data_IF_106509155896
#
_entry.id   IF_106509155896
#
_cell.length_a   1.000
_cell.length_b   1.000
_cell.length_c   1.000
_cell.angle_alpha   90.00
_cell.angle_beta   90.00
_cell.angle_gamma   90.00
#
_symmetry.space_group_name_H-M   'P 1'
#
loop_
_entity.id
_entity.type
_entity.pdbx_description
1 polymer ?
#
# COMPACT_ATOMS: atom_id res chain seq x y z
N UNK A 1 8.81 16.03 2.38
CA UNK A 1 7.62 15.30 2.57
C UNK A 1 7.25 15.14 4.36
N UNK A 2 6.14 16.15 4.64
CA UNK A 2 5.93 15.95 6.11
C UNK A 2 5.36 14.44 6.43
N UNK A 3 5.94 14.09 7.72
CA UNK A 3 5.62 12.69 8.48
C UNK A 3 4.33 13.11 9.44
N UNK A 4 3.91 12.06 9.04
CA UNK A 4 2.06 11.85 8.93
C UNK A 4 2.42 11.32 10.47
N UNK A 5 2.02 11.76 11.68
CA UNK A 5 2.25 11.61 12.79
C UNK A 5 1.09 9.95 13.26
N UNK A 6 1.13 9.30 13.19
CA UNK A 6 0.02 7.74 13.28
C UNK A 6 -0.62 7.70 14.72
N UNK A 7 -0.27 8.60 15.33
CA UNK A 7 -0.55 8.31 16.84
C UNK A 7 -1.98 8.82 17.31
N UNK A 8 -2.28 9.64 16.58
CA UNK A 8 -3.82 10.25 16.27
C UNK A 8 -4.73 9.78 15.44
N UNK A 9 -4.57 8.68 14.71
CA UNK A 9 -5.33 8.34 13.58
C UNK A 9 -6.14 6.90 13.97
N UNK A 10 -7.22 6.67 14.46
CA UNK A 10 -7.59 5.57 14.01
C UNK A 10 -7.11 4.82 12.84
N UNK A 11 -6.04 4.13 12.92
CA UNK A 11 -5.93 2.95 11.88
C UNK A 11 -6.17 1.15 11.68
N UNK A 12 -6.86 1.14 10.76
CA UNK A 12 -7.00 -0.50 10.73
C UNK A 12 -5.85 -1.29 10.19
N UNK A 13 -5.60 -2.21 11.10
CA UNK A 13 -4.66 -3.21 10.84
C UNK A 13 -5.04 -4.35 9.83
N UNK A 14 -4.01 -4.50 8.85
CA UNK A 14 -4.18 -5.88 7.96
C UNK A 14 -2.83 -6.55 8.14
N UNK A 15 -2.94 -8.05 8.01
CA UNK A 15 -1.79 -8.65 8.44
C UNK A 15 -1.50 -9.22 6.86
N UNK A 16 -1.06 -8.87 5.88
CA UNK A 16 -0.98 -9.54 4.55
C UNK A 16 -0.26 -10.60 4.54
N UNK A 17 0.76 -11.43 5.14
CA UNK A 17 1.50 -12.21 5.31
C UNK A 17 2.35 -12.34 6.39
N UNK A 18 2.54 -13.93 6.80
CA UNK A 18 3.38 -14.51 8.00
C UNK A 18 4.66 -15.55 7.27
N UNK A 19 5.36 -15.37 8.04
CA UNK A 19 6.27 -16.36 7.20
C UNK A 19 7.22 -16.81 8.14
N UNK A 20 7.63 -18.24 8.29
CA UNK A 20 8.63 -18.49 9.57
C UNK A 20 10.03 -18.49 8.70
N UNK A 21 10.95 -18.10 8.80
CA UNK A 21 12.30 -17.54 8.10
C UNK A 21 13.06 -18.13 9.35
N UNK A 22 14.37 -18.31 8.39
CA UNK A 22 15.70 -19.01 9.71
C UNK A 22 17.10 -18.03 9.07
N UNK A 23 17.87 -18.11 10.33
CA UNK A 23 18.99 -17.99 9.94
C UNK A 23 20.17 -19.14 10.57
N UNK A 24 20.92 -19.24 9.52
CA UNK A 24 21.82 -20.80 9.77
C UNK A 24 23.04 -19.87 10.55
N UNK A 25 23.35 -20.67 11.31
CA UNK A 25 24.73 -20.38 12.24
C UNK A 25 25.44 -21.67 12.61
N UNK A 26 26.19 -21.48 13.32
CA UNK A 26 27.46 -22.88 13.35
C UNK A 26 26.75 -24.09 14.10
N UNK A 27 25.32 -23.52 15.44
CA UNK A 27 24.98 -24.30 16.46
C UNK A 27 23.62 -25.03 15.69
N UNK A 28 23.71 -24.38 14.43
CA UNK A 28 22.19 -24.75 13.91
C UNK A 28 21.08 -23.82 13.29
N UNK A 29 20.23 -23.92 13.28
CA UNK A 29 19.19 -22.88 12.51
C UNK A 29 18.22 -22.18 13.69
N UNK A 30 18.32 -20.88 14.06
CA UNK A 30 17.40 -20.09 15.07
C UNK A 30 16.28 -19.43 13.70
N UNK A 31 15.15 -19.92 14.32
CA UNK A 31 13.75 -19.80 13.69
C UNK A 31 13.24 -18.19 14.15
N UNK A 32 12.11 -17.52 13.26
CA UNK A 32 11.61 -16.14 13.74
C UNK A 32 11.25 -16.21 12.48
N UNK A 33 10.02 -15.66 12.78
CA UNK A 33 8.87 -14.90 12.09
C UNK A 33 8.89 -13.46 11.67
N UNK A 34 8.36 -12.95 10.35
CA UNK A 34 8.39 -12.03 9.58
C UNK A 34 6.77 -12.10 9.03
N UNK A 35 5.98 -11.03 10.02
CA UNK A 35 4.81 -10.25 9.17
C UNK A 35 5.00 -9.48 8.50
N UNK A 36 4.43 -9.62 7.65
CA UNK A 36 4.12 -8.20 6.75
C UNK A 36 2.89 -7.96 6.78
N UNK A 37 2.65 -6.27 7.29
CA UNK A 37 1.58 -5.68 7.54
C UNK A 37 1.36 -4.40 7.01
N UNK A 38 0.20 -3.77 6.61
CA UNK A 38 -0.76 -2.63 6.33
C UNK A 38 -1.49 -2.20 6.98
N UNK A 39 -1.50 -0.84 7.57
CA UNK A 39 -2.14 -0.30 8.37
C UNK A 39 -2.86 0.50 7.25
N UNK A 40 -4.10 1.33 7.33
CA UNK A 40 -4.90 2.71 7.12
C UNK A 40 -5.83 3.06 7.80
N UNK A 41 -5.71 4.74 7.92
CA UNK A 41 -7.05 5.19 7.87
C UNK A 41 -8.56 5.22 7.44
N UNK A 42 -8.24 4.19 5.77
CA UNK A 42 -9.65 4.25 4.97
C UNK A 42 -10.07 5.43 4.71
N UNK A 43 -9.51 6.62 4.58
CA UNK A 43 -9.67 8.65 4.03
C UNK A 43 -8.41 8.87 3.48
N UNK A 44 -7.35 7.79 2.65
CA UNK A 44 -6.37 8.33 1.80
C UNK A 44 -4.82 8.05 2.47
N UNK A 45 -4.79 7.79 4.01
CA UNK A 45 -3.50 7.43 4.75
C UNK A 45 -3.30 5.58 4.53
N UNK A 46 -1.99 5.52 4.26
CA UNK A 46 -1.86 4.25 4.18
C UNK A 46 -0.04 3.89 4.66
N UNK A 47 0.15 3.16 5.46
CA UNK A 47 1.73 2.51 5.39
C UNK A 47 1.63 0.90 5.41
N UNK A 48 3.01 0.66 5.07
CA UNK A 48 3.44 -0.75 5.61
C UNK A 48 4.46 -0.66 6.29
N UNK A 49 4.49 -2.35 6.97
CA UNK A 49 5.77 -2.46 7.87
C UNK A 49 6.08 -3.62 7.60
N UNK A 50 7.26 -4.03 8.17
CA UNK A 50 7.53 -5.75 8.07
C UNK A 50 8.34 -5.75 9.69
N UNK A 51 7.45 -6.45 10.56
CA UNK A 51 8.08 -6.70 12.06
C UNK A 51 8.77 -8.23 11.95
N UNK A 52 10.33 -8.18 12.22
CA UNK A 52 10.47 -9.90 12.64
C UNK A 52 10.61 -9.89 14.16
N UNK A 53 10.43 -11.12 14.60
CA UNK A 53 10.68 -11.48 16.10
C UNK A 53 10.34 -12.87 16.15
N UNK A 54 10.92 -13.79 17.56
CA UNK A 54 10.80 -14.97 17.78
C UNK A 54 9.31 -15.70 17.78
N UNK A 55 8.29 -14.90 18.03
CA UNK A 55 7.12 -14.95 18.30
C UNK A 55 5.90 -14.30 17.27
N UNK A 56 4.72 -15.03 16.66
CA UNK A 56 4.04 -14.14 16.02
C UNK A 56 2.96 -12.99 16.31
N UNK A 57 2.72 -13.01 17.98
CA UNK A 57 2.21 -11.29 18.13
C UNK A 57 3.30 -10.50 17.96
N UNK A 58 4.63 -11.00 18.42
CA UNK A 58 5.95 -9.56 18.65
C UNK A 58 6.22 -9.13 17.44
N UNK A 59 6.23 -10.06 16.18
CA UNK A 59 6.45 -10.05 15.21
C UNK A 59 5.32 -9.44 14.25
N UNK A 60 4.09 -9.23 14.78
CA UNK A 60 2.63 -8.49 14.19
C UNK A 60 3.55 -6.85 15.03
N UNK A 61 3.39 -6.66 16.56
CA UNK A 61 3.04 -5.39 16.79
C UNK A 61 4.23 -4.76 16.54
N UNK A 62 5.21 -5.10 16.17
CA UNK A 62 6.98 -4.57 15.85
C UNK A 62 6.59 -4.42 14.03
N UNK A 63 5.58 -4.99 13.09
CA UNK A 63 5.44 -4.75 11.69
C UNK A 63 4.33 -3.56 12.04
N UNK A 64 3.46 -3.18 12.55
CA UNK A 64 2.51 -2.09 13.38
C UNK A 64 3.21 -0.76 13.39
N UNK A 65 4.17 -0.86 14.40
CA UNK A 65 4.99 0.07 14.80
C UNK A 65 5.46 0.16 13.64
N UNK A 66 6.46 0.27 12.93
CA UNK A 66 7.29 0.20 11.54
C UNK A 66 6.42 1.10 10.43
N UNK A 67 5.17 0.20 10.42
CA UNK A 67 3.67 0.40 9.61
C UNK A 67 3.27 2.11 9.67
N UNK A 68 3.57 2.35 10.53
CA UNK A 68 2.82 3.75 11.32
C UNK A 68 4.21 4.78 11.03
N UNK A 69 5.29 4.24 10.63
CA UNK A 69 6.51 5.64 10.72
C UNK A 69 6.40 5.66 9.02
N UNK A 70 5.94 4.66 8.33
CA UNK A 70 6.28 4.74 7.00
C UNK A 70 4.98 4.97 5.97
N UNK A 71 3.87 6.21 6.87
CA UNK A 71 2.68 6.63 6.41
C UNK A 71 2.71 7.93 4.93
N UNK A 72 1.81 7.43 4.07
CA UNK A 72 1.90 8.03 2.64
C UNK A 72 0.15 8.44 2.42
N UNK A 73 0.40 9.48 2.29
CA UNK A 73 -0.92 10.29 1.94
C UNK A 73 -1.32 9.95 0.13
N UNK A 74 -2.31 9.34 -0.06
CA UNK A 74 -2.80 8.86 -1.59
C UNK A 74 -4.40 9.62 -2.05
N UNK A 75 -3.89 10.33 -3.49
CA UNK A 75 -4.71 10.96 -3.91
C UNK A 75 -5.38 10.26 -4.52
N UNK A 76 -7.37 10.19 -4.02
CA UNK A 76 -8.50 10.30 -4.20
C UNK A 76 -9.16 11.00 -5.04
N UNK A 77 -9.87 10.25 -6.26
CA UNK A 77 -11.15 11.02 -6.62
C UNK A 77 -12.45 9.93 -6.54
N UNK A 78 -12.88 10.80 -5.49
CA UNK A 78 -14.39 9.88 -5.13
C UNK A 78 -14.18 8.54 -4.58
N UNK A 79 -14.54 7.67 -4.77
CA UNK A 79 -14.60 5.98 -4.50
C UNK A 79 -13.37 5.38 -5.36
N UNK A 80 -12.41 5.93 -6.14
CA UNK A 80 -11.89 5.50 -6.91
C UNK A 80 -9.90 6.38 -6.83
N UNK A 81 -9.00 5.79 -7.95
CA UNK A 81 -7.98 6.72 -8.27
C UNK A 81 -8.22 7.53 -9.25
N UNK A 82 -7.37 8.59 -9.43
CA UNK A 82 -7.67 9.20 -10.46
C UNK A 82 -7.64 9.10 -11.89
N UNK A 83 -6.59 8.28 -12.26
CA UNK A 83 -6.12 7.59 -13.57
C UNK A 83 -5.16 6.56 -13.28
N UNK A 84 -5.31 6.07 -14.69
CA UNK A 84 -4.67 4.55 -14.83
C UNK A 84 -3.07 4.82 -14.02
N UNK A 85 -2.35 4.08 -13.05
CA UNK A 85 -0.85 3.93 -12.61
C UNK A 85 -0.59 2.31 -12.47
N UNK A 86 0.54 2.56 -13.09
CA UNK A 86 1.61 1.46 -13.28
C UNK A 86 2.58 1.28 -11.93
N UNK A 87 2.48 1.06 -10.65
CA UNK A 87 3.53 0.63 -9.79
C UNK A 87 4.99 -0.22 -10.04
N UNK A 88 5.80 0.42 -9.89
CA UNK A 88 6.97 -1.05 -9.87
C UNK A 88 7.93 -0.78 -8.81
N UNK A 89 8.30 -1.59 -8.41
CA UNK A 89 9.59 -1.94 -6.78
C UNK A 89 9.91 -3.21 -7.04
N UNK A 90 10.96 -3.16 -7.54
CA UNK A 90 12.00 -4.49 -7.35
C UNK A 90 11.02 -4.95 -8.48
N UNK A 91 11.15 -6.32 -8.00
CA UNK A 91 10.62 -7.75 -9.20
C UNK A 91 8.78 -7.43 -9.55
N UNK A 92 8.41 -6.66 -8.59
CA UNK A 92 6.74 -6.13 -8.29
C UNK A 92 6.19 -5.07 -9.37
N UNK A 93 5.34 -5.72 -10.41
CA UNK A 93 4.79 -4.99 -11.02
C UNK A 93 3.36 -5.07 -10.78
N UNK A 94 2.60 -3.49 -10.68
CA UNK A 94 1.15 -3.85 -10.30
C UNK A 94 0.41 -2.45 -11.27
N UNK A 95 -0.34 -3.21 -11.99
CA UNK A 95 -1.43 -2.27 -12.78
C UNK A 95 -2.41 -1.85 -12.37
N UNK A 96 -2.83 -0.53 -11.82
CA UNK A 96 -4.32 -0.30 -11.27
C UNK A 96 -4.49 0.81 -12.19
N UNK A 97 -6.13 0.16 -12.52
CA UNK A 97 -7.39 1.25 -13.13
C UNK A 97 -8.27 1.88 -12.57
N UNK A 98 -9.18 2.97 -12.74
CA UNK A 98 -9.86 3.12 -12.45
C UNK A 98 -11.17 2.66 -12.80
N UNK A 99 -12.23 2.29 -11.89
CA UNK A 99 -13.43 1.74 -12.29
C UNK A 99 -14.51 2.58 -11.86
N UNK A 100 -16.13 2.48 -12.31
CA UNK A 100 -16.94 2.91 -12.22
C UNK A 100 -17.53 3.15 -10.98
N UNK A 101 -18.16 3.77 -10.11
CA UNK A 101 -18.98 3.26 -8.76
C UNK A 101 -19.55 1.92 -8.86
N UNK A 102 -19.41 0.86 -7.65
CA UNK A 102 -20.06 -0.04 -8.00
C UNK A 102 -19.51 -1.37 -8.34
N UNK A 103 -18.03 -0.83 -8.94
CA UNK A 103 -17.58 -2.41 -8.88
C UNK A 103 -17.14 -2.70 -8.39
N UNK A 104 -16.82 -2.31 -7.34
CA UNK A 104 -16.16 -2.97 -5.83
C UNK A 104 -14.36 -3.19 -6.34
N UNK A 105 -13.93 -3.74 -5.53
CA UNK A 105 -12.27 -3.97 -5.31
C UNK A 105 -12.16 -5.26 -6.27
N UNK A 106 -11.34 -5.05 -7.34
CA UNK A 106 -10.64 -6.59 -8.07
C UNK A 106 -9.00 -6.70 -8.09
N UNK A 107 -8.77 -7.15 -6.92
CA UNK A 107 -7.65 -7.02 -6.73
C UNK A 107 -6.77 -8.17 -5.96
N UNK A 108 -5.74 -8.82 -6.41
CA UNK A 108 -5.14 -9.98 -5.54
C UNK A 108 -4.64 -9.63 -4.09
N UNK A 109 -4.23 -10.42 -3.02
CA UNK A 109 -4.58 -10.37 -1.90
C UNK A 109 -3.90 -9.95 -1.12
N UNK A 110 -2.74 -9.47 -1.33
CA UNK A 110 -1.66 -8.22 -1.23
C UNK A 110 -2.34 -6.86 -1.33
N UNK A 111 -2.45 -6.59 -2.90
CA UNK A 111 -3.12 -5.67 -3.66
C UNK A 111 -4.12 -4.72 -2.63
N UNK A 112 -5.21 -5.65 -2.54
CA UNK A 112 -6.64 -5.78 -1.88
C UNK A 112 -6.18 -5.11 -0.37
N UNK A 113 -5.19 -5.54 0.43
CA UNK A 113 -5.02 -5.06 1.63
C UNK A 113 -4.78 -4.22 1.88
N UNK A 114 -3.80 -3.47 1.26
CA UNK A 114 -3.57 -1.98 0.77
C UNK A 114 -4.47 -0.86 0.08
N UNK A 115 -5.26 -1.24 -0.76
CA UNK A 115 -6.59 -0.73 -1.09
C UNK A 115 -7.56 -0.61 -0.51
N UNK A 116 -8.03 -1.47 0.48
CA UNK A 116 -8.83 -1.34 1.44
C UNK A 116 -9.00 -0.90 2.44
N UNK A 117 -6.95 -0.87 3.18
CA UNK A 117 -6.52 0.12 4.08
C UNK A 117 -6.64 1.86 3.41
N UNK A 118 -6.54 1.82 2.00
CA UNK A 118 -6.72 3.11 1.49
C UNK A 118 -8.12 3.98 1.77
N UNK A 119 -9.26 3.08 1.82
CA UNK A 119 -10.19 3.37 1.63
C UNK A 119 -11.15 3.29 0.30
N UNK A 120 -10.16 2.94 -0.87
CA UNK A 120 -10.77 2.80 -2.35
C UNK A 120 -11.59 2.10 -2.28
N UNK A 121 -12.58 2.17 -2.86
CA UNK A 121 -14.00 1.17 -3.39
C UNK A 121 -14.09 0.39 -4.34
N UNK A 122 -13.81 1.23 -5.36
CA UNK A 122 -13.74 0.68 -6.76
C UNK A 122 -12.55 0.71 -7.60
N UNK A 123 -12.06 -0.51 -7.61
CA UNK A 123 -10.54 -0.52 -8.75
C UNK A 123 -10.51 -1.87 -8.98
N UNK A 124 -9.62 -1.80 -10.03
CA UNK A 124 -9.52 -3.10 -11.15
C UNK A 124 -7.91 -3.26 -10.90
N UNK A 125 -6.95 -3.96 -10.58
CA UNK A 125 -5.97 -4.20 -10.37
C UNK A 125 -5.36 -5.48 -10.78
N UNK A 126 -4.36 -5.85 -11.60
CA UNK A 126 -3.59 -7.01 -11.94
C UNK A 126 -1.87 -7.03 -11.48
N UNK A 127 -1.10 -7.82 -10.83
CA UNK A 127 -0.25 -8.04 -10.80
C UNK A 127 0.22 -8.84 -12.01
N UNK A 128 1.38 -8.22 -12.55
CA UNK A 128 2.29 -8.23 -14.13
C UNK A 128 3.27 -9.14 -13.61
N UNK A 129 3.96 -9.14 -12.42
CA UNK A 129 5.44 -10.24 -12.56
C UNK A 129 5.36 -10.85 -10.86
N UNK A 130 5.97 -10.75 -10.41
CA UNK A 130 5.97 -11.08 -8.92
C UNK A 130 5.21 -10.93 -8.01
N UNK A 131 4.75 -12.41 -7.71
CA UNK A 131 3.73 -12.89 -6.44
C UNK A 131 4.22 -12.84 -5.15
N UNK A 132 5.62 -12.19 -4.82
CA UNK A 132 6.23 -12.22 -3.53
C UNK A 132 5.07 -11.01 -2.82
N UNK A 133 4.19 -11.31 -2.12
CA UNK A 133 3.74 -9.96 -1.09
C UNK A 133 4.29 -8.89 -0.60
N UNK A 134 5.61 -9.00 -0.74
CA UNK A 134 6.38 -7.96 -0.30
C UNK A 134 6.68 -6.83 -1.33
N UNK A 135 7.11 -7.44 -2.29
CA UNK A 135 7.47 -6.76 -3.47
C UNK A 135 5.95 -6.21 -4.36
N UNK A 136 4.84 -6.99 -4.15
CA UNK A 136 3.56 -6.38 -4.50
C UNK A 136 2.71 -5.09 -3.66
N UNK A 137 3.17 -5.39 -2.35
CA UNK A 137 2.63 -4.28 -1.67
C UNK A 137 3.68 -3.49 -1.54
N UNK A 138 4.75 -3.12 -2.16
CA UNK A 138 5.65 -1.93 -2.21
C UNK A 138 5.57 -1.18 -3.42
N UNK A 139 5.04 -2.06 -4.46
CA UNK A 139 5.03 -1.79 -6.17
C UNK A 139 3.38 -0.80 -6.23
N UNK A 140 2.05 -1.71 -5.26
CA UNK A 140 0.77 -0.68 -4.94
C UNK A 140 1.95 0.46 -4.62
N UNK A 141 2.07 0.70 -3.73
CA UNK A 141 2.35 1.71 -2.52
C UNK A 141 2.91 2.73 -3.67
N UNK A 142 4.11 2.71 -4.29
CA UNK A 142 4.92 3.53 -5.24
C UNK A 142 4.20 3.95 -6.68
N UNK A 143 3.31 2.94 -6.97
CA UNK A 143 1.89 3.79 -7.80
C UNK A 143 1.22 4.35 -7.15
N UNK A 144 1.03 4.08 -6.14
CA UNK A 144 -0.68 5.23 -5.38
C UNK A 144 0.16 6.17 -5.40
N UNK A 145 1.89 6.12 -4.22
CA UNK A 145 2.24 7.85 -4.62
C UNK A 145 2.55 8.76 -5.96
N UNK A 146 2.77 8.38 -6.62
CA UNK A 146 2.53 8.36 -7.97
C UNK A 146 1.28 9.28 -8.36
N UNK A 147 0.54 8.96 -8.03
CA UNK A 147 -0.72 10.14 -8.41
C UNK A 147 -0.99 10.88 -8.62
N UNK A 148 -1.31 11.75 -9.43
CA UNK A 148 -1.74 13.11 -9.13
C UNK A 148 -3.16 13.83 -9.56
N UNK A 149 -3.66 14.67 -8.81
CA UNK A 149 -5.46 15.11 -8.73
C UNK A 149 -4.64 15.82 -10.15
N UNK A 150 -6.47 16.50 -10.90
CA UNK A 150 -6.65 16.83 -11.72
C UNK A 150 -6.01 18.79 -11.30
N UNK A 151 -6.72 19.24 -10.54
CA UNK A 151 -5.94 20.12 -9.78
C UNK A 151 -4.54 20.47 -9.76
N UNK A 152 -3.36 19.46 -8.97
CA UNK A 152 -1.84 19.66 -8.81
C UNK A 152 -1.22 19.53 -10.34
N UNK A 153 -2.45 18.87 -11.50
CA UNK A 153 -1.67 19.00 -13.23
C UNK A 153 -2.00 20.56 -13.30
N UNK A 154 -3.22 20.88 -13.19
CA UNK A 154 -3.62 22.11 -13.53
C UNK A 154 -2.49 23.55 -13.36
N UNK A 155 -2.24 23.55 -11.78
CA UNK A 155 -1.47 24.39 -10.87
C UNK A 155 0.04 24.25 -11.78
N UNK A 156 0.46 22.84 -11.88
CA UNK A 156 2.16 23.14 -12.97
C UNK A 156 1.50 23.00 -14.09
N UNK A 157 0.84 23.26 -15.10
CA UNK A 157 0.90 23.68 -16.18
C UNK A 157 0.26 24.92 -16.73
N UNK A 158 -0.09 25.75 -15.05
CA UNK A 158 -1.11 27.45 -15.74
C UNK A 158 -1.87 27.10 -16.27
N UNK A 159 -2.90 26.21 -16.25
CA UNK A 159 -4.20 25.97 -16.90
C UNK A 159 -5.50 25.44 -16.47
N UNK A 160 -6.49 26.19 -16.61
CA UNK A 160 -7.81 25.54 -15.98
C UNK A 160 -7.65 23.81 -15.66
N UNK A 161 -8.35 23.33 -14.75
CA UNK A 161 -8.62 22.14 -14.44
C UNK A 161 -10.05 21.27 -15.51
N UNK A 162 -11.04 22.69 -16.06
CA UNK A 162 -11.93 22.05 -17.36
C UNK A 162 -10.92 21.50 -19.09
N UNK A 163 -10.02 22.50 -19.55
CA UNK A 163 -8.88 22.04 -20.06
C UNK A 163 -8.08 20.80 -19.88
N UNK A 164 -7.81 20.23 -18.65
CA UNK A 164 -7.15 19.40 -18.60
C UNK A 164 -7.78 17.82 -18.35
N UNK A 165 -8.71 18.21 -18.52
CA UNK A 165 -10.17 17.06 -18.55
C UNK A 165 -10.82 16.75 -19.89
N UNK A 166 -10.66 17.78 -20.70
CA UNK A 166 -11.21 17.40 -21.90
C UNK A 166 -9.97 16.86 -23.17
#
# INVERSE_FOLDING_TARGET
MALIDGSTLEMKEHVVAINRVSKTVKGGRIYKFAALIVVGDGNGTVGFGIGKAGEVPDAIRKGIEDAKKNLVKVSLKGTTIPHEVTGIYGAGKVLMKPAAPGTGVIAGGPVRAVIEAVGIKDIRTKALRSNNPCNVVRATLAGLQSLRTADEVAAVRGKSVKEILE
#
